data_IF_867407818047
#
_entry.id   IF_867407818047
#
_cell.length_a   1.000
_cell.length_b   1.000
_cell.length_c   1.000
_cell.angle_alpha   90.00
_cell.angle_beta   90.00
_cell.angle_gamma   90.00
#
_symmetry.space_group_name_H-M   'P 1'
#
loop_
_entity.id
_entity.type
_entity.pdbx_description
1 polymer ?
#
# COMPACT_ATOMS: atom_id res chain seq x y z
N UNK A 1 -11.57 -10.16 -27.04
CA UNK A 1 -12.98 -10.21 -26.32
C UNK A 1 -12.71 -9.66 -24.72
N UNK A 2 -12.63 -8.35 -24.85
CA UNK A 2 -12.63 -7.62 -23.40
C UNK A 2 -14.04 -8.16 -22.99
N UNK A 3 -13.60 -8.22 -20.89
CA UNK A 3 -14.55 -8.59 -20.14
C UNK A 3 -15.83 -7.10 -20.19
N UNK A 4 -16.80 -7.45 -19.94
CA UNK A 4 -18.01 -6.97 -20.22
C UNK A 4 -18.18 -6.17 -19.13
N UNK A 5 -18.34 -4.96 -19.10
CA UNK A 5 -17.78 -3.33 -18.78
C UNK A 5 -19.95 -3.54 -17.85
N UNK A 6 -19.95 -3.95 -16.71
CA UNK A 6 -21.75 -3.34 -16.18
C UNK A 6 -21.45 -2.63 -15.20
N UNK A 7 -20.24 -1.53 -14.51
CA UNK A 7 -20.30 -0.16 -13.42
C UNK A 7 -19.11 0.52 -14.20
N UNK A 8 -19.16 1.85 -13.66
CA UNK A 8 -18.33 2.37 -13.64
C UNK A 8 -17.07 2.28 -13.23
N UNK A 9 -17.03 1.87 -11.92
CA UNK A 9 -15.50 1.30 -10.94
C UNK A 9 -15.07 -0.03 -12.58
N UNK A 10 -15.90 -0.46 -13.02
CA UNK A 10 -15.08 -1.43 -13.96
C UNK A 10 -14.64 -0.76 -15.43
N UNK A 11 -15.33 0.20 -16.01
CA UNK A 11 -15.18 1.07 -16.54
C UNK A 11 -13.56 1.87 -16.65
N UNK A 12 -13.33 2.09 -15.30
CA UNK A 12 -12.07 2.97 -14.98
C UNK A 12 -11.01 2.11 -14.75
N UNK A 13 -11.02 0.59 -14.32
CA UNK A 13 -10.61 -0.24 -15.06
C UNK A 13 -10.06 -0.43 -15.89
N UNK A 14 -11.06 -1.03 -16.70
CA UNK A 14 -10.50 -1.52 -18.15
C UNK A 14 -10.36 -0.29 -18.67
N UNK A 15 -10.39 1.36 -18.63
CA UNK A 15 -9.71 2.66 -19.60
C UNK A 15 -8.50 2.10 -18.88
N UNK A 16 -7.61 1.83 -17.73
CA UNK A 16 -5.97 1.89 -16.90
C UNK A 16 -5.77 0.71 -17.74
N UNK A 17 -6.30 -0.15 -17.50
CA UNK A 17 -5.83 -1.66 -18.78
C UNK A 17 -5.41 -1.19 -19.76
N UNK A 18 -6.18 -0.74 -20.92
CA UNK A 18 -6.18 -0.25 -22.22
C UNK A 18 -4.93 1.17 -21.85
N UNK A 19 -5.01 2.21 -21.39
CA UNK A 19 -4.19 3.08 -21.59
C UNK A 19 -2.93 3.24 -21.44
N UNK A 20 -2.93 2.44 -19.95
CA UNK A 20 -1.63 2.50 -19.39
C UNK A 20 -0.26 1.78 -20.01
N UNK A 21 -0.18 0.78 -21.18
CA UNK A 21 0.21 0.12 -22.05
C UNK A 21 0.87 0.80 -23.44
N UNK A 22 -0.20 1.99 -23.47
CA UNK A 22 -0.12 2.67 -24.87
C UNK A 22 0.40 4.45 -24.69
N UNK A 23 0.54 4.59 -22.71
CA UNK A 23 1.20 5.95 -22.03
C UNK A 23 2.60 5.81 -21.81
N UNK A 24 2.53 4.76 -21.34
CA UNK A 24 3.90 4.23 -20.86
C UNK A 24 5.21 3.77 -21.70
N UNK A 25 6.48 4.42 -21.79
CA UNK A 25 7.43 4.82 -22.52
C UNK A 25 7.55 2.74 -23.27
N UNK A 26 7.52 2.23 -22.06
CA UNK A 26 7.87 0.46 -21.90
C UNK A 26 7.25 -0.05 -20.84
N UNK A 27 5.98 -0.57 -20.45
CA UNK A 27 5.20 -1.23 -19.79
C UNK A 27 5.55 -2.53 -19.76
N UNK A 28 6.11 -3.25 -20.73
CA UNK A 28 6.03 -4.42 -20.89
C UNK A 28 7.66 -4.77 -20.58
N UNK A 29 8.25 -4.02 -20.15
CA UNK A 29 10.00 -4.14 -20.09
C UNK A 29 9.73 -5.46 -18.58
N UNK A 30 9.29 -4.99 -18.00
CA UNK A 30 9.24 -6.24 -16.54
C UNK A 30 7.80 -6.86 -16.01
N UNK A 31 7.09 -6.52 -16.81
CA UNK A 31 5.31 -7.72 -16.61
C UNK A 31 5.23 -7.97 -18.07
N UNK A 32 4.77 -9.30 -18.01
CA UNK A 32 4.49 -9.79 -18.87
C UNK A 32 2.54 -9.21 -19.67
N UNK A 33 2.28 -9.50 -20.92
CA UNK A 33 1.27 -9.20 -20.96
C UNK A 33 0.12 -10.26 -20.56
N UNK A 34 0.27 -11.51 -20.70
CA UNK A 34 -0.45 -12.54 -19.36
C UNK A 34 -0.87 -12.12 -18.30
N UNK A 35 0.54 -11.49 -17.41
CA UNK A 35 0.10 -11.10 -15.74
C UNK A 35 -0.63 -9.82 -15.98
N UNK A 36 -0.14 -8.95 -16.88
CA UNK A 36 -0.79 -7.84 -16.70
C UNK A 36 -2.89 -7.68 -17.01
N UNK A 37 -2.90 -9.14 -17.86
CA UNK A 37 -4.12 -9.47 -18.64
C UNK A 37 -4.96 -10.14 -16.93
N UNK A 38 -4.16 -10.98 -16.34
CA UNK A 38 -4.56 -11.44 -15.11
C UNK A 38 -5.01 -10.90 -13.64
N UNK A 39 -4.18 -10.06 -13.43
CA UNK A 39 -4.27 -8.54 -12.63
C UNK A 39 -5.48 -7.77 -13.44
N UNK A 40 -5.96 -7.46 -14.82
CA UNK A 40 -6.99 -6.83 -15.07
C UNK A 40 -8.32 -7.68 -14.57
N UNK A 41 -8.37 -9.16 -14.87
CA UNK A 41 -9.01 -9.69 -14.45
C UNK A 41 -9.89 -9.91 -13.20
N UNK A 42 -8.80 -9.86 -12.17
CA UNK A 42 -8.99 -10.16 -10.79
C UNK A 42 -9.31 -8.25 -10.16
N UNK A 43 -8.82 -7.80 -10.91
CA UNK A 43 -9.53 -5.80 -10.57
C UNK A 43 -10.79 -6.15 -11.12
N UNK A 44 -11.44 -7.00 -11.86
CA UNK A 44 -12.86 -6.65 -12.35
C UNK A 44 -13.76 -7.26 -11.38
N UNK A 45 -13.42 -8.13 -10.46
CA UNK A 45 -14.14 -9.22 -9.76
C UNK A 45 -14.60 -8.26 -8.68
N UNK A 46 -15.65 -8.27 -7.96
CA UNK A 46 -16.06 -7.62 -6.77
C UNK A 46 -15.96 -6.20 -6.74
N UNK A 47 -16.10 -5.61 -7.85
CA UNK A 47 -16.02 -4.56 -8.07
C UNK A 47 -17.50 -3.24 -7.69
N UNK A 48 -18.97 -4.45 -7.45
CA UNK A 48 -19.79 -3.31 -7.16
C UNK A 48 -20.04 -3.63 -5.69
N UNK A 49 -18.73 -4.46 -4.99
CA UNK A 49 -19.02 -4.13 -2.99
C UNK A 49 -18.54 -3.01 -2.92
N UNK A 50 -16.87 -3.15 -3.81
CA UNK A 50 -15.44 -2.70 -3.13
C UNK A 50 -16.17 -0.98 -2.67
N UNK A 51 -15.60 -0.77 -1.68
CA UNK A 51 -15.56 1.11 -1.47
C UNK A 51 -14.26 1.58 -1.93
N UNK A 52 -14.53 2.90 -2.27
CA UNK A 52 -13.89 3.73 -3.23
C UNK A 52 -11.85 3.57 -2.60
N UNK A 53 -11.89 3.40 -0.84
CA UNK A 53 -10.51 3.55 -1.41
C UNK A 53 -9.83 2.01 -1.01
N UNK A 54 -10.68 0.76 -1.39
CA UNK A 54 -10.46 -0.37 -1.98
C UNK A 54 -10.18 -0.52 -3.31
N UNK A 55 -11.19 0.42 -3.94
CA UNK A 55 -10.81 0.61 -5.66
C UNK A 55 -10.00 1.41 -5.67
N UNK A 56 -9.39 2.33 -4.99
CA UNK A 56 -8.15 3.05 -5.60
C UNK A 56 -6.82 2.37 -5.21
N UNK A 57 -6.57 1.02 -3.93
CA UNK A 57 -5.45 0.31 -3.77
C UNK A 57 -5.67 -0.49 -4.88
N UNK A 58 -6.58 -1.35 -5.65
CA UNK A 58 -7.23 -2.32 -6.65
C UNK A 58 -6.54 -1.08 -8.28
N UNK A 59 -6.48 -0.07 -8.23
CA UNK A 59 -6.46 0.37 -9.27
C UNK A 59 -4.68 0.68 -9.12
N UNK A 60 -4.23 0.79 -8.13
CA UNK A 60 -2.54 0.98 -7.74
C UNK A 60 -2.23 -0.51 -7.70
N UNK A 61 -2.69 -1.54 -7.42
CA UNK A 61 -2.04 -2.68 -7.51
C UNK A 61 -1.99 -2.91 -9.03
N UNK A 62 -2.77 -2.21 -9.88
CA UNK A 62 -2.54 -2.48 -11.49
C UNK A 62 -1.30 -1.71 -11.72
N UNK A 63 -1.84 -0.42 -11.77
CA UNK A 63 -0.85 0.65 -12.44
C UNK A 63 0.87 -0.22 -12.09
N UNK A 64 0.82 -0.50 -10.64
CA UNK A 64 2.29 -0.95 -10.04
C UNK A 64 2.94 -2.14 -11.13
N UNK A 65 2.44 -2.55 -11.46
CA UNK A 65 2.85 -3.55 -12.73
C UNK A 65 3.60 -2.98 -14.06
N UNK A 66 3.39 -1.17 -13.70
CA UNK A 66 4.66 -0.63 -14.55
C UNK A 66 5.78 -0.74 -14.27
N UNK A 67 6.47 -1.45 -13.03
CA UNK A 67 7.35 -1.18 -12.33
C UNK A 67 8.42 -0.52 -12.59
N UNK A 68 8.00 0.88 -12.92
CA UNK A 68 8.68 1.97 -12.27
C UNK A 68 8.58 2.89 -11.55
N UNK A 69 9.22 4.04 -10.96
CA UNK A 69 8.82 4.92 -9.89
C UNK A 69 8.14 6.04 -10.26
N UNK A 70 7.30 5.91 -11.42
CA UNK A 70 7.29 7.34 -11.78
C UNK A 70 5.58 6.97 -11.93
N UNK A 71 5.20 5.83 -12.44
CA UNK A 71 3.72 5.07 -12.55
C UNK A 71 3.05 4.64 -10.77
N UNK A 72 2.02 5.39 -10.76
CA UNK A 72 1.29 5.90 -10.01
C UNK A 72 -0.37 6.05 -9.79
N UNK A 73 -1.52 5.82 -8.90
CA UNK A 73 -2.74 6.60 -9.10
C UNK A 73 -2.69 7.53 -7.65
N UNK A 74 -2.97 8.53 -7.92
CA UNK A 74 -3.13 9.52 -7.49
C UNK A 74 -4.61 9.46 -6.18
N UNK A 75 -4.64 9.82 -5.18
CA UNK A 75 -5.58 10.27 -4.29
C UNK A 75 -6.38 11.29 -5.14
N UNK A 76 -7.81 11.43 -4.95
CA UNK A 76 -8.45 12.94 -5.30
C UNK A 76 -8.67 12.93 -3.36
N UNK A 77 -9.21 14.55 -3.28
CA UNK A 77 -9.97 14.86 -2.02
C UNK A 77 -10.64 14.44 -1.21
N UNK A 78 -11.96 14.10 -1.75
CA UNK A 78 -12.23 13.15 -1.41
C UNK A 78 -12.02 11.92 -0.71
N UNK A 79 -11.05 11.28 -1.11
CA UNK A 79 -10.37 9.88 -0.57
C UNK A 79 -9.61 10.07 0.31
N UNK A 80 -8.48 11.47 0.08
CA UNK A 80 -8.08 11.66 1.60
C UNK A 80 -8.57 12.10 2.62
N UNK A 81 -9.95 12.91 2.93
CA UNK A 81 -10.94 12.92 3.81
C UNK A 81 -10.89 11.61 4.35
N UNK A 82 -11.35 10.05 3.33
CA UNK A 82 -11.56 9.33 4.24
C UNK A 82 -10.82 8.24 4.57
N UNK A 83 -9.64 8.68 4.85
CA UNK A 83 -8.49 8.05 5.18
C UNK A 83 -8.23 8.38 6.79
N UNK A 84 -7.65 7.10 7.59
CA UNK A 84 -7.60 7.03 8.94
C UNK A 84 -6.26 6.62 9.28
N UNK A 85 -5.42 7.17 10.19
CA UNK A 85 -4.02 6.94 10.29
C UNK A 85 -3.65 6.78 11.99
N UNK A 86 -2.85 6.40 12.46
CA UNK A 86 -2.69 6.20 13.33
C UNK A 86 -1.64 7.25 13.78
N UNK A 87 -1.23 8.16 14.82
CA UNK A 87 -0.89 9.05 14.89
C UNK A 87 0.99 8.85 15.18
N UNK A 88 1.43 8.40 14.31
CA UNK A 88 2.48 8.07 14.23
C UNK A 88 3.21 7.55 12.46
N UNK A 89 4.68 7.95 12.24
CA UNK A 89 5.09 8.05 10.93
C UNK A 89 5.98 6.60 11.08
N UNK A 90 6.76 6.43 10.65
CA UNK A 90 7.91 5.20 10.28
C UNK A 90 8.46 5.37 8.90
N UNK A 91 10.13 5.48 8.73
CA UNK A 91 10.97 5.15 8.47
C UNK A 91 11.83 4.42 8.24
N UNK A 92 12.41 3.79 6.74
CA UNK A 92 13.43 2.65 6.98
C UNK A 92 15.13 3.25 7.34
N UNK A 93 15.27 3.31 8.03
CA UNK A 93 16.87 3.86 8.77
C UNK A 93 17.60 2.43 8.90
N UNK A 94 19.15 2.26 8.60
CA UNK A 94 19.86 1.66 9.44
C UNK A 94 19.23 0.13 9.27
N UNK A 95 19.00 -0.26 8.27
CA UNK A 95 18.21 -1.55 7.98
C UNK A 95 17.01 -2.22 8.33
N UNK A 96 16.32 -0.96 9.04
CA UNK A 96 15.03 -1.08 10.39
C UNK A 96 14.03 -0.58 9.42
N UNK A 97 12.89 -0.55 10.17
CA UNK A 97 11.61 0.31 10.14
C UNK A 97 11.51 0.98 11.70
N UNK A 98 12.04 1.91 11.96
CA UNK A 98 11.47 2.74 12.77
C UNK A 98 10.57 3.78 13.03
N UNK A 99 9.95 4.25 14.36
CA UNK A 99 9.43 5.33 14.56
C UNK A 99 10.09 6.54 14.38
N UNK A 100 9.45 7.03 13.51
CA UNK A 100 9.84 8.57 13.17
C UNK A 100 9.15 9.80 13.39
N UNK A 101 8.03 9.83 14.03
CA UNK A 101 7.28 10.62 14.52
C UNK A 101 6.16 9.98 15.20
N UNK A 102 5.87 10.35 16.71
CA UNK A 102 4.63 10.00 17.33
C UNK A 102 4.57 10.55 18.18
N UNK A 103 3.08 10.77 19.08
CA UNK A 103 2.44 11.30 19.71
C UNK A 103 3.47 11.75 20.93
N UNK A 104 3.70 13.02 21.44
CA UNK A 104 4.57 13.21 22.75
C UNK A 104 4.27 11.88 24.02
N UNK A 105 2.95 11.03 24.11
CA UNK A 105 2.78 10.82 25.51
C UNK A 105 3.60 9.68 25.20
N UNK A 106 4.20 9.16 24.07
CA UNK A 106 4.96 7.79 23.79
C UNK A 106 6.49 8.29 23.06
N UNK A 107 6.71 9.61 23.62
CA UNK A 107 7.83 10.13 23.12
C UNK A 107 8.87 9.27 22.99
N UNK A 108 9.29 8.69 24.28
CA UNK A 108 9.77 7.38 24.65
C UNK A 108 10.17 5.67 23.24
N UNK A 109 8.92 6.12 22.68
CA UNK A 109 9.41 4.96 21.45
C UNK A 109 10.01 5.26 20.73
N UNK A 110 10.27 6.80 20.17
CA UNK A 110 10.91 7.55 19.21
C UNK A 110 12.12 6.85 18.54
N UNK A 111 12.36 6.73 17.82
CA UNK A 111 13.57 5.87 17.12
C UNK A 111 13.82 4.31 17.33
N UNK A 112 12.71 3.51 17.83
CA UNK A 112 12.91 2.16 18.36
C UNK A 112 12.12 1.27 16.86
N UNK A 113 12.43 0.20 17.06
CA UNK A 113 12.39 -0.79 15.68
C UNK A 113 10.78 -1.03 15.58
N UNK A 114 10.30 -1.04 14.68
CA UNK A 114 9.57 -1.42 14.42
C UNK A 114 9.33 -3.11 14.36
N UNK A 115 9.33 -3.70 14.72
CA UNK A 115 8.82 -5.29 14.73
C UNK A 115 8.35 -5.89 14.67
N UNK A 116 6.52 -5.71 14.46
CA UNK A 116 5.10 -6.08 13.94
C UNK A 116 3.90 -5.02 13.72
N UNK A 117 3.47 -5.62 13.07
CA UNK A 117 2.00 -4.89 13.21
C UNK A 117 0.55 -5.55 13.23
N UNK A 118 -0.10 -5.85 14.51
CA UNK A 118 -1.17 -6.88 14.43
C UNK A 118 -0.04 -7.89 14.46
N UNK A 119 0.65 -8.28 15.15
CA UNK A 119 1.70 -9.23 15.07
C UNK A 119 1.92 -10.09 14.01
N UNK A 120 2.00 -9.19 12.79
CA UNK A 120 2.68 -9.59 11.47
C UNK A 120 3.90 -8.95 11.11
N UNK A 121 5.08 -9.58 11.31
CA UNK A 121 6.18 -9.05 11.08
C UNK A 121 6.45 -8.12 10.17
N UNK A 122 7.26 -6.55 10.50
CA UNK A 122 7.31 -5.92 9.25
C UNK A 122 8.18 -6.03 7.90
N UNK A 123 8.52 -7.69 7.63
CA UNK A 123 8.75 -7.97 6.68
C UNK A 123 7.95 -8.51 5.87
N UNK A 124 7.28 -9.18 6.55
CA UNK A 124 5.48 -9.97 6.02
C UNK A 124 4.61 -8.22 5.99
N UNK A 125 4.44 -7.30 6.36
CA UNK A 125 4.03 -6.06 6.12
C UNK A 125 4.11 -5.19 4.51
N UNK A 126 5.53 -5.42 4.02
CA UNK A 126 6.79 -4.85 3.40
C UNK A 126 6.15 -5.66 2.67
N UNK A 127 6.24 -6.60 2.39
CA UNK A 127 5.78 -8.13 1.16
C UNK A 127 4.70 -7.93 0.71
N UNK A 128 3.52 -7.90 1.47
CA UNK A 128 1.89 -7.76 1.58
C UNK A 128 1.59 -6.29 0.58
N UNK A 129 2.37 -5.22 0.95
CA UNK A 129 2.63 -3.59 0.83
C UNK A 129 2.84 -3.21 -0.79
N UNK A 130 4.04 -4.26 -1.33
CA UNK A 130 4.89 -4.05 -2.08
C UNK A 130 4.41 -4.09 -3.26
N UNK A 131 2.89 -4.83 -3.92
CA UNK A 131 2.40 -4.65 -4.88
C UNK A 131 1.65 -3.62 -5.37
N UNK A 132 1.47 -2.79 -3.98
CA UNK A 132 0.46 -1.66 -4.26
C UNK A 132 1.64 -0.32 -5.12
N UNK A 133 2.94 -0.90 -4.98
CA UNK A 133 3.81 0.56 -5.25
C UNK A 133 4.76 0.20 -6.73
N UNK A 134 4.93 0.54 -7.80
CA UNK A 134 5.41 0.93 -8.86
C UNK A 134 6.52 1.33 -8.21
N UNK A 135 7.59 0.47 -8.53
CA UNK A 135 9.31 0.82 -7.82
C UNK A 135 10.00 0.41 -8.82
N UNK A 136 11.29 1.09 -8.99
CA UNK A 136 12.36 0.76 -9.63
C UNK A 136 13.28 -0.76 -8.66
N UNK A 137 13.26 -0.09 -7.41
CA UNK A 137 14.11 -1.12 -5.96
C UNK A 137 13.75 -0.85 -4.73
N UNK A 138 14.41 -1.30 -4.00
CA UNK A 138 13.54 -1.60 -2.36
C UNK A 138 14.02 -0.24 -1.89
N UNK A 139 14.89 0.96 -2.65
CA UNK A 139 14.94 2.09 -1.80
C UNK A 139 13.64 3.07 -1.98
N UNK A 140 13.35 2.75 -3.20
CA UNK A 140 11.81 3.57 -3.44
C UNK A 140 10.54 2.93 -2.89
N UNK A 141 10.42 1.32 -2.69
CA UNK A 141 9.34 1.00 -2.29
C UNK A 141 9.47 0.97 -0.63
N UNK A 142 10.54 1.61 0.06
CA UNK A 142 10.48 2.27 0.99
C UNK A 142 10.09 3.62 1.44
N UNK A 143 10.56 4.46 0.76
CA UNK A 143 10.35 5.62 0.88
C UNK A 143 8.52 5.77 0.36
N UNK A 144 8.04 4.87 -0.36
CA UNK A 144 6.62 5.19 -0.52
C UNK A 144 5.81 4.28 0.22
N UNK A 145 6.11 3.74 1.40
CA UNK A 145 6.15 3.19 2.22
C UNK A 145 5.73 3.54 3.45
N UNK A 146 7.00 4.67 3.85
CA UNK A 146 6.91 5.67 4.60
C UNK A 146 5.87 6.26 5.07
N UNK A 147 5.72 6.94 3.51
CA UNK A 147 4.10 7.88 3.41
C UNK A 147 3.19 7.44 3.93
N UNK A 148 2.91 5.99 3.93
CA UNK A 148 1.51 5.46 3.86
C UNK A 148 1.28 4.60 5.19
N UNK A 149 2.80 3.56 5.76
CA UNK A 149 2.56 2.64 6.44
C UNK A 149 1.95 3.28 7.82
N UNK A 150 1.29 4.25 8.58
CA UNK A 150 0.58 5.14 9.25
C UNK A 150 -1.05 4.58 8.63
N UNK A 151 -1.53 4.56 7.55
CA UNK A 151 -3.14 4.63 7.02
C UNK A 151 -3.47 2.77 7.97
N UNK A 152 -4.35 3.23 8.35
CA UNK A 152 -5.02 1.75 9.03
C UNK A 152 -6.37 1.48 7.71
N UNK A 153 -6.83 2.06 6.70
CA UNK A 153 -7.18 1.53 5.28
C UNK A 153 -6.79 0.84 4.68
N UNK A 154 -5.18 1.16 4.76
CA UNK A 154 -3.67 -0.18 4.08
C UNK A 154 -3.49 -1.41 4.48
N UNK A 155 -3.97 -1.29 5.86
CA UNK A 155 -4.09 -2.32 6.87
C UNK A 155 -5.30 -3.44 6.69
N UNK A 156 -6.35 -2.84 6.62
CA UNK A 156 -7.50 -3.20 6.27
C UNK A 156 -7.59 -3.90 4.60
N UNK A 157 -7.03 -3.30 4.05
CA UNK A 157 -6.79 -3.88 2.56
C UNK A 157 -5.89 -5.34 2.60
N UNK A 158 -5.11 -4.72 2.90
CA UNK A 158 -3.94 -6.17 3.03
C UNK A 158 -4.48 -7.09 4.20
N UNK A 159 -5.60 -7.15 4.81
CA UNK A 159 -6.12 -8.27 5.82
C UNK A 159 -5.21 -8.70 6.75
N UNK A 160 -4.69 -7.36 7.55
CA UNK A 160 -3.96 -6.88 8.55
C UNK A 160 -4.59 -6.66 9.48
N UNK A 161 -5.47 -5.92 9.43
CA UNK A 161 -7.18 -5.40 9.96
C UNK A 161 -8.19 -5.93 9.41
N UNK A 162 -9.05 -6.25 10.10
CA UNK A 162 -10.52 -6.23 9.41
C UNK A 162 -10.96 -5.19 9.59
N UNK A 163 -11.13 -3.94 9.98
CA UNK A 163 -11.44 -2.58 9.20
C UNK A 163 -10.36 -1.65 9.26
N UNK A 164 -10.85 -0.18 9.20
CA UNK A 164 -9.67 1.07 9.39
C UNK A 164 -9.88 1.17 10.72
N UNK A 165 -10.60 1.39 11.24
CA UNK A 165 -11.04 1.46 12.44
C UNK A 165 -10.98 0.79 13.79
N UNK A 166 -10.26 -0.64 13.34
CA UNK A 166 -9.77 -1.80 14.44
C UNK A 166 -8.25 -0.77 15.01
N UNK A 167 -8.32 -1.21 16.63
CA UNK A 167 -7.32 -0.39 16.94
C UNK A 167 -5.99 -1.24 16.32
N UNK A 168 -4.76 -1.17 16.22
CA UNK A 168 -3.87 -1.43 15.53
C UNK A 168 -2.92 -1.44 16.96
N UNK A 169 -2.09 -2.85 17.18
CA UNK A 169 -0.98 -2.75 17.95
C UNK A 169 0.23 -3.04 16.84
N UNK A 170 1.59 -2.00 17.89
CA UNK A 170 2.55 -2.03 16.88
C UNK A 170 3.58 -2.64 17.97
N UNK A 171 4.28 -3.31 17.68
CA UNK A 171 5.64 -4.28 18.59
C UNK A 171 6.34 -3.59 18.20
N UNK A 172 6.94 -2.64 19.40
CA UNK A 172 8.47 -1.88 19.13
C UNK A 172 9.40 -1.98 20.22
N UNK A 173 10.72 -2.67 19.73
CA UNK A 173 11.90 -2.96 20.24
C UNK A 173 12.45 -1.82 20.76
N UNK A 174 12.79 -1.01 21.41
CA UNK A 174 13.53 0.61 22.18
C UNK A 174 14.77 0.30 21.94
N UNK A 175 15.29 1.56 21.77
CA UNK A 175 17.06 1.35 20.98
C UNK A 175 18.08 0.99 22.22
N UNK A 176 17.48 2.04 23.40
CA UNK A 176 17.95 2.04 24.56
C UNK A 176 18.39 0.24 25.40
N UNK A 177 17.00 0.07 25.34
CA UNK A 177 16.90 -0.94 26.53
C UNK A 177 17.14 -2.38 25.87
N UNK A 178 16.68 -2.85 24.23
CA UNK A 178 16.56 -3.87 23.92
C UNK A 178 15.02 -4.77 24.36
N UNK A 179 14.19 -3.71 25.13
CA UNK A 179 12.99 -4.42 25.16
C UNK A 179 11.66 -4.42 24.10
N UNK A 180 11.01 -4.94 24.19
CA UNK A 180 9.93 -4.93 23.29
C UNK A 180 8.55 -4.15 23.82
N UNK A 181 8.21 -3.47 23.26
CA UNK A 181 6.86 -3.29 23.82
C UNK A 181 5.48 -3.15 22.41
N UNK A 182 4.28 -3.52 23.16
CA UNK A 182 2.79 -4.13 22.13
C UNK A 182 2.02 -2.90 22.40
#
# INVERSE_FOLDING_TARGET
TGLKVSNPKQADITYLYEQLPKLHVDFYHATSKAEFRKAYRAAMEDTGKMGDLDFYFTLRRLASLAKDSHTSVGLTQELVAQLSAIPAQFSYVEGAWRVSVIERDHADLLGGEVIAINSIPMQEVERLASPLFSHDNQVWLRYYLSQQLNLTNLYAYLGIATSPSQMVSLTIKQRSTDEEHT
#
